data_IF_754708533315
#
_entry.id   IF_754708533315
#
_cell.length_a   1.000
_cell.length_b   1.000
_cell.length_c   1.000
_cell.angle_alpha   90.00
_cell.angle_beta   90.00
_cell.angle_gamma   90.00
#
_symmetry.space_group_name_H-M   'P 1'
#
loop_
_entity.id
_entity.type
_entity.pdbx_description
1 polymer ?
#
# COMPACT_ATOMS: atom_id res chain seq x y z
N UNK A 1 -19.83 7.89 0.52
CA UNK A 1 -19.01 8.53 1.63
C UNK A 1 -17.90 7.58 1.65
N UNK A 2 -17.04 7.56 0.98
CA UNK A 2 -15.85 7.00 0.51
C UNK A 2 -15.37 6.70 2.11
N UNK A 3 -15.01 5.05 2.68
CA UNK A 3 -14.69 4.93 4.39
C UNK A 3 -13.35 4.27 3.50
N UNK A 4 -11.77 5.08 4.62
CA UNK A 4 -10.07 4.16 4.05
C UNK A 4 -9.98 3.25 4.78
N UNK A 5 -9.98 2.09 4.52
CA UNK A 5 -9.65 0.55 5.13
C UNK A 5 -8.17 0.65 5.47
N UNK A 6 -7.68 0.43 6.57
CA UNK A 6 -6.15 0.40 6.71
C UNK A 6 -5.74 -1.27 6.90
N UNK A 7 -5.33 -2.29 6.57
CA UNK A 7 -4.72 -3.20 6.65
C UNK A 7 -3.42 -3.49 6.83
N UNK A 8 -2.92 -3.44 8.39
CA UNK A 8 -2.12 -3.27 8.97
C UNK A 8 -1.35 -4.88 9.23
N UNK A 9 -0.12 -5.02 9.00
CA UNK A 9 0.84 -5.90 9.22
C UNK A 9 1.34 -6.54 10.25
N UNK A 10 1.23 -5.39 11.13
CA UNK A 10 2.23 -5.28 12.21
C UNK A 10 1.62 -4.49 13.42
N UNK A 11 1.37 -4.58 13.99
CA UNK A 11 0.90 -3.89 15.68
C UNK A 11 1.47 -2.48 15.46
N UNK A 12 2.54 -2.76 15.05
CA UNK A 12 3.49 -0.97 15.57
C UNK A 12 2.78 0.05 14.51
N UNK A 13 2.20 -0.64 13.02
CA UNK A 13 1.39 0.28 12.51
C UNK A 13 0.68 1.49 12.64
N UNK A 14 0.07 1.66 13.96
CA UNK A 14 -1.06 2.62 14.41
C UNK A 14 -0.15 3.95 15.30
N UNK A 15 1.49 3.69 15.35
CA UNK A 15 1.85 4.36 16.68
C UNK A 15 1.88 5.79 16.52
N UNK A 16 1.94 6.16 14.52
CA UNK A 16 1.95 7.12 14.39
C UNK A 16 0.52 8.22 14.01
N UNK A 17 -0.27 7.71 15.06
CA UNK A 17 -1.98 8.19 14.66
C UNK A 17 -2.59 8.00 15.86
N UNK A 18 -3.74 9.12 15.83
CA UNK A 18 -4.43 8.96 17.08
C UNK A 18 -5.79 9.08 16.67
N UNK A 19 -6.43 8.69 17.80
CA UNK A 19 -8.19 8.95 17.18
C UNK A 19 -8.95 8.41 16.44
N UNK A 20 -8.03 7.06 16.45
CA UNK A 20 -8.74 6.00 14.72
C UNK A 20 -9.17 5.01 15.73
N UNK A 21 -10.44 4.29 14.69
CA UNK A 21 -10.86 3.08 15.51
C UNK A 21 -9.91 2.09 14.74
N UNK A 22 -9.48 0.86 15.68
CA UNK A 22 -9.11 -0.31 14.99
C UNK A 22 -9.02 -1.41 15.67
N UNK A 23 -9.84 -2.65 14.68
CA UNK A 23 -10.09 -3.69 15.18
C UNK A 23 -9.34 -4.85 14.87
N UNK A 24 -9.16 -5.77 15.34
CA UNK A 24 -8.09 -7.04 15.65
C UNK A 24 -8.83 -8.22 14.67
N UNK A 25 -10.08 -8.43 15.05
CA UNK A 25 -11.14 -9.18 14.31
C UNK A 25 -11.25 -9.19 12.87
N UNK A 26 -11.67 -9.86 11.70
CA UNK A 26 -12.10 -10.01 10.60
C UNK A 26 -13.88 -9.98 10.10
N UNK A 27 -14.42 -11.03 11.28
CA UNK A 27 -15.44 -10.83 11.14
C UNK A 27 -16.59 -9.99 10.59
N UNK A 28 -17.88 -10.38 9.75
CA UNK A 28 -18.39 -9.37 9.59
C UNK A 28 -18.80 -7.99 10.34
N UNK A 29 -19.12 -8.73 11.77
CA UNK A 29 -19.71 -7.53 13.05
C UNK A 29 -18.81 -6.78 13.55
N UNK A 30 -17.39 -7.40 13.27
CA UNK A 30 -16.36 -6.23 13.68
C UNK A 30 -16.68 -5.30 12.79
N UNK A 31 -16.24 -5.76 11.75
CA UNK A 31 -16.13 -4.72 10.43
C UNK A 31 -17.08 -3.73 10.18
N UNK A 32 -18.56 -4.25 10.36
CA UNK A 32 -19.58 -3.92 10.52
C UNK A 32 -19.53 -2.43 11.19
N UNK A 33 -19.18 -2.65 12.44
CA UNK A 33 -19.34 -1.86 13.63
C UNK A 33 -17.70 -0.74 12.92
N UNK A 34 -16.90 -1.36 12.82
CA UNK A 34 -15.84 -0.32 12.05
C UNK A 34 -16.22 0.43 11.00
N UNK A 35 -17.00 0.58 9.92
CA UNK A 35 -18.14 0.72 9.47
C UNK A 35 -18.54 2.39 9.60
N UNK A 36 -19.51 1.99 10.80
CA UNK A 36 -20.54 2.70 11.48
C UNK A 36 -20.17 3.38 12.48
N UNK A 37 -18.93 3.48 13.40
CA UNK A 37 -18.04 4.02 14.14
C UNK A 37 -17.29 4.93 13.88
N UNK A 38 -16.45 4.43 12.54
CA UNK A 38 -15.50 5.49 12.06
C UNK A 38 -16.25 6.49 11.01
N UNK A 39 -15.44 7.47 11.00
CA UNK A 39 -15.95 8.85 10.55
C UNK A 39 -15.29 8.83 8.94
N UNK A 40 -13.91 8.39 8.93
CA UNK A 40 -13.53 8.34 7.36
C UNK A 40 -12.31 7.54 7.04
N UNK A 41 -11.69 6.36 7.99
CA UNK A 41 -10.65 5.65 8.42
C UNK A 41 -10.87 4.37 9.38
N UNK A 42 -10.64 3.35 9.45
CA UNK A 42 -10.55 2.71 10.25
C UNK A 42 -9.09 1.63 9.80
N UNK A 43 -8.71 0.75 11.18
CA UNK A 43 -7.01 0.00 10.68
C UNK A 43 -8.08 -1.50 11.13
N UNK A 44 -7.36 -2.53 10.37
CA UNK A 44 -8.03 -4.18 10.54
C UNK A 44 -5.97 -4.26 11.07
N UNK A 45 -5.84 -4.63 12.21
CA UNK A 45 -4.71 -5.29 12.25
C UNK A 45 -5.03 -6.71 11.71
N UNK A 46 -4.16 -7.11 10.57
CA UNK A 46 -3.90 -8.51 10.24
C UNK A 46 -2.76 -9.47 10.98
N UNK A 47 -1.87 -8.48 11.82
CA UNK A 47 -0.84 -9.45 11.90
C UNK A 47 0.02 -10.06 11.02
N UNK A 48 -0.18 -9.90 9.87
CA UNK A 48 0.35 -11.37 8.86
C UNK A 48 1.67 -11.35 8.45
N UNK A 49 2.56 -10.40 9.12
CA UNK A 49 4.08 -10.76 8.86
C UNK A 49 4.37 -11.96 9.90
N UNK A 50 3.46 -12.46 10.83
CA UNK A 50 3.70 -13.39 11.59
C UNK A 50 3.19 -14.77 10.83
N UNK A 51 2.65 -14.05 9.99
CA UNK A 51 1.93 -15.93 8.99
C UNK A 51 2.89 -16.41 7.97
N UNK A 52 2.18 -17.81 7.66
CA UNK A 52 3.15 -18.33 6.60
C UNK A 52 2.64 -17.82 5.15
N UNK A 53 2.77 -18.07 4.00
CA UNK A 53 2.63 -17.52 2.89
C UNK A 53 1.15 -17.72 2.28
N UNK A 54 0.80 -18.98 3.05
CA UNK A 54 -0.21 -19.73 2.39
C UNK A 54 -1.56 -19.54 3.13
N UNK A 55 -1.14 -19.03 4.46
CA UNK A 55 -2.02 -18.95 5.47
C UNK A 55 -2.60 -17.04 4.94
N UNK A 56 -1.82 -16.30 5.03
CA UNK A 56 -1.58 -14.95 4.38
C UNK A 56 -2.72 -15.03 3.40
N UNK A 57 -2.69 -15.81 2.37
CA UNK A 57 -3.19 -15.71 1.48
C UNK A 57 -5.00 -15.69 1.58
N UNK A 58 -4.81 -17.02 2.36
CA UNK A 58 -6.63 -17.88 2.81
C UNK A 58 -6.97 -16.26 3.97
N UNK A 59 -6.14 -15.43 4.59
CA UNK A 59 -6.72 -14.85 5.31
C UNK A 59 -7.21 -13.75 4.79
N UNK A 60 -6.28 -13.27 4.04
CA UNK A 60 -7.15 -12.05 3.44
C UNK A 60 -7.78 -11.97 2.11
N UNK A 61 -8.01 -13.55 1.53
CA UNK A 61 -9.24 -13.51 1.02
C UNK A 61 -10.32 -13.51 1.51
N UNK A 62 -10.31 -14.06 3.02
CA UNK A 62 -11.75 -13.77 3.83
C UNK A 62 -11.81 -12.65 4.18
N UNK A 63 -10.89 -11.99 4.98
CA UNK A 63 -11.09 -10.73 4.86
C UNK A 63 -11.90 -9.87 3.95
N UNK A 64 -11.17 -9.46 3.05
CA UNK A 64 -11.15 -8.81 1.60
C UNK A 64 -13.12 -9.36 1.38
N UNK A 65 -13.21 -10.54 1.10
CA UNK A 65 -14.37 -10.86 1.14
C UNK A 65 -15.54 -9.98 1.84
N UNK A 66 -15.26 -10.33 3.25
CA UNK A 66 -15.94 -9.84 4.70
C UNK A 66 -15.86 -8.22 4.34
N UNK A 67 -15.08 -7.35 3.96
CA UNK A 67 -14.88 -6.12 3.78
C UNK A 67 -16.20 -5.56 2.68
N UNK A 68 -15.94 -6.28 1.65
CA UNK A 68 -16.69 -6.49 0.03
C UNK A 68 -18.71 -6.69 0.63
N UNK A 69 -18.78 -7.55 1.28
CA UNK A 69 -20.16 -8.12 1.79
C UNK A 69 -20.77 -6.97 2.17
N UNK A 70 -19.70 -6.73 3.88
CA UNK A 70 -20.36 -5.46 4.75
C UNK A 70 -20.52 -4.07 3.97
N UNK A 71 -19.69 -3.61 2.80
CA UNK A 71 -19.50 -2.43 2.22
C UNK A 71 -21.20 -2.25 1.66
N UNK A 72 -21.07 -3.49 0.37
CA UNK A 72 -22.48 -3.70 -0.05
C UNK A 72 -23.61 -3.45 0.62
N UNK A 73 -23.46 -4.19 1.84
CA UNK A 73 -24.91 -4.52 2.94
C UNK A 73 -25.40 -2.61 3.45
N UNK A 74 -24.29 -1.93 3.69
CA UNK A 74 -24.19 -0.51 4.26
C UNK A 74 -24.63 0.45 3.12
N UNK A 75 -24.37 0.39 1.91
CA UNK A 75 -24.12 1.00 0.74
C UNK A 75 -23.05 2.27 0.96
N UNK A 76 -21.61 2.10 1.17
CA UNK A 76 -20.82 2.25 1.37
C UNK A 76 -19.62 1.76 0.37
N UNK A 77 -18.79 3.33 -0.44
CA UNK A 77 -17.76 2.74 -0.93
C UNK A 77 -16.46 3.17 -0.16
N UNK A 78 -15.55 1.84 -0.16
CA UNK A 78 -14.72 2.15 0.20
C UNK A 78 -13.25 1.79 -0.56
N UNK A 79 -12.19 2.53 0.15
CA UNK A 79 -10.47 2.34 -0.51
C UNK A 79 -9.94 1.67 0.59
N UNK A 80 -8.87 0.42 -0.02
CA UNK A 80 -7.99 -0.43 0.76
C UNK A 80 -6.60 0.26 0.65
N UNK A 81 -5.92 0.50 1.65
CA UNK A 81 -4.86 0.53 2.16
C UNK A 81 -4.17 -0.52 2.39
N UNK A 82 -2.92 -1.46 1.91
CA UNK A 82 -2.17 -2.64 2.63
C UNK A 82 -1.32 -1.68 2.95
N UNK A 83 -0.98 -1.28 4.31
CA UNK A 83 0.15 -0.70 4.91
C UNK A 83 1.61 -2.14 5.53
N UNK A 84 2.23 -1.75 5.20
CA UNK A 84 3.30 -3.06 4.91
C UNK A 84 4.50 -2.28 6.01
N UNK A 85 5.64 -3.04 6.02
CA UNK A 85 6.76 -2.30 6.80
C UNK A 85 7.71 -1.81 5.55
N UNK A 86 7.77 -0.62 6.29
CA UNK A 86 8.66 0.68 5.16
C UNK A 86 10.17 0.03 5.22
N UNK A 87 10.24 -0.51 5.32
CA UNK A 87 11.59 -1.06 5.09
C UNK A 87 11.30 -2.52 3.85
N UNK A 88 10.66 -2.73 3.26
CA UNK A 88 9.91 -3.30 2.07
C UNK A 88 10.13 -4.93 2.78
N UNK A 89 10.11 -5.01 4.12
CA UNK A 89 9.91 -6.46 4.76
C UNK A 89 8.30 -6.81 4.67
N UNK A 90 7.52 -7.94 4.21
CA UNK A 90 6.29 -8.73 4.42
C UNK A 90 5.61 -9.00 3.06
N UNK A 91 4.56 -9.87 3.16
CA UNK A 91 4.06 -10.75 2.52
C UNK A 91 3.87 -10.40 0.57
N UNK A 92 4.77 -8.61 0.64
CA UNK A 92 4.75 -8.44 -1.15
C UNK A 92 4.77 -9.23 -2.13
N UNK A 93 4.17 -9.82 -3.06
CA UNK A 93 2.94 -8.65 -3.68
C UNK A 93 1.98 -9.80 -2.84
N UNK A 94 2.36 -10.60 -2.51
CA UNK A 94 1.09 -11.41 -2.20
C UNK A 94 -0.39 -10.93 -1.75
N UNK A 95 -0.27 -9.68 0.01
CA UNK A 95 -1.36 -9.53 0.37
C UNK A 95 -1.82 -8.33 -0.81
N UNK A 96 -1.33 -7.66 -1.68
CA UNK A 96 -2.23 -6.99 -2.76
C UNK A 96 -2.41 -7.63 -4.36
N UNK A 97 -1.57 -8.78 -4.33
CA UNK A 97 -2.75 -9.70 -5.28
C UNK A 97 -3.58 -10.36 -4.77
N UNK A 98 -4.14 -10.89 -3.83
CA UNK A 98 -5.03 -11.78 -3.13
C UNK A 98 -6.08 -10.29 -3.02
N UNK A 99 -5.88 -9.06 -2.94
CA UNK A 99 -6.60 -8.09 -2.49
C UNK A 99 -7.21 -7.53 -3.98
N UNK A 100 -6.17 -7.23 -4.76
CA UNK A 100 -7.06 -7.14 -6.78
C UNK A 100 -7.43 -8.64 -7.10
N UNK A 101 -7.59 -9.36 -6.48
CA UNK A 101 -7.97 -10.89 -7.29
C UNK A 101 -9.18 -10.89 -7.01
N UNK A 102 -9.37 -10.95 -5.22
CA UNK A 102 -11.44 -10.91 -4.59
C UNK A 102 -11.51 -10.10 -4.76
N UNK A 103 -11.04 -8.41 -5.37
CA UNK A 103 -11.93 -7.01 -5.41
C UNK A 103 -12.48 -7.62 -7.11
N UNK A 104 -11.59 -8.10 -8.29
CA UNK A 104 -11.61 -8.14 -9.45
C UNK A 104 -13.07 -9.28 -9.71
N UNK A 105 -12.97 -10.51 -8.56
CA UNK A 105 -13.88 -11.49 -8.68
C UNK A 105 -15.33 -10.93 -8.43
N UNK A 106 -15.37 -9.79 -7.68
CA UNK A 106 -16.24 -9.11 -7.15
C UNK A 106 -16.75 -7.93 -8.06
N UNK A 107 -16.49 -7.53 -9.07
CA UNK A 107 -16.62 -7.11 -10.17
C UNK A 107 -16.22 -5.04 -9.85
N UNK A 108 -15.18 -5.20 -8.86
CA UNK A 108 -14.65 -4.03 -8.24
C UNK A 108 -13.32 -3.87 -8.73
N UNK A 109 -13.02 -2.64 -9.83
CA UNK A 109 -12.32 -2.34 -10.76
C UNK A 109 -11.51 -1.34 -10.09
N UNK A 110 -10.07 -2.06 -10.22
CA UNK A 110 -9.00 -1.62 -10.02
C UNK A 110 -7.94 -1.37 -10.98
N UNK A 111 -7.37 -0.13 -10.78
CA UNK A 111 -6.89 0.55 -12.06
C UNK A 111 -4.99 0.02 -12.62
N UNK A 112 -4.80 0.02 -10.55
CA UNK A 112 -3.07 -0.24 -10.40
C UNK A 112 -2.60 -0.57 -9.25
N UNK A 113 -1.62 0.01 -8.59
CA UNK A 113 -1.00 -0.46 -7.24
C UNK A 113 -0.68 0.82 -7.31
N UNK A 114 0.01 1.71 -6.12
CA UNK A 114 0.75 2.74 -5.76
C UNK A 114 1.85 1.83 -4.72
N UNK A 115 3.00 2.16 -4.76
CA UNK A 115 3.83 2.03 -3.83
C UNK A 115 4.70 3.31 -3.13
N UNK A 116 4.57 3.61 -2.18
CA UNK A 116 5.07 4.80 -1.37
C UNK A 116 5.84 4.60 -0.47
N UNK A 117 6.83 3.71 0.23
CA UNK A 117 7.06 3.15 1.50
C UNK A 117 8.08 4.63 1.63
N UNK A 118 6.82 5.78 2.38
CA UNK A 118 7.82 6.72 2.97
C UNK A 118 7.36 6.78 4.47
N UNK A 119 8.32 6.89 5.32
CA UNK A 119 7.96 7.21 6.53
C UNK A 119 8.85 8.55 7.14
N UNK A 120 8.16 9.75 7.51
CA UNK A 120 8.75 10.95 8.35
C UNK A 120 10.35 10.66 8.75
N UNK A 121 11.05 11.29 8.24
CA UNK A 121 12.70 11.53 8.77
C UNK A 121 13.31 10.77 8.63
N UNK A 122 12.56 8.96 8.45
CA UNK A 122 13.70 8.02 8.60
C UNK A 122 13.45 7.02 6.73
N UNK A 123 12.19 7.37 6.09
CA UNK A 123 12.33 6.61 4.93
C UNK A 123 12.16 7.43 4.11
N UNK A 124 12.41 7.41 3.00
CA UNK A 124 12.55 8.16 1.98
C UNK A 124 12.48 7.09 0.17
N UNK A 125 12.24 7.73 -0.92
CA UNK A 125 12.24 7.36 -2.40
C UNK A 125 12.86 8.61 -3.00
N UNK A 126 14.02 8.79 -3.50
CA UNK A 126 14.45 9.62 -4.39
C UNK A 126 15.12 8.54 -6.10
N UNK A 127 14.30 9.26 -6.87
CA UNK A 127 14.87 8.37 -8.23
C UNK A 127 14.42 7.16 -8.50
N UNK A 128 13.43 6.88 -8.05
CA UNK A 128 12.76 5.15 -7.72
C UNK A 128 13.51 4.40 -6.94
N UNK A 129 14.84 4.89 -5.95
CA UNK A 129 15.38 4.05 -5.39
C UNK A 129 15.47 4.28 -3.68
N UNK A 130 14.87 3.39 -3.21
CA UNK A 130 14.38 3.52 -1.35
C UNK A 130 15.42 3.52 -0.46
N UNK A 131 15.19 4.45 0.26
CA UNK A 131 16.53 4.61 0.91
C UNK A 131 16.04 4.67 2.50
N UNK A 132 16.98 4.00 3.69
CA UNK A 132 16.54 4.01 4.78
C UNK A 132 17.49 4.94 5.69
N UNK A 133 17.44 5.59 6.64
CA UNK A 133 18.30 6.45 7.67
C UNK A 133 18.98 4.93 9.07
N UNK A 134 19.82 5.58 8.61
CA UNK A 134 20.79 4.74 9.17
C UNK A 134 22.23 5.15 10.21
N UNK A 135 22.42 5.65 11.51
CA UNK A 135 23.21 6.06 11.75
C UNK A 135 23.40 7.73 10.83
N UNK A 136 22.54 8.62 10.73
CA UNK A 136 22.33 9.39 9.76
C UNK A 136 22.97 9.92 8.94
N UNK A 137 22.84 8.04 8.39
CA UNK A 137 23.46 8.42 6.85
C UNK A 137 22.24 7.58 5.60
N UNK A 138 22.02 8.40 4.63
CA UNK A 138 20.63 7.42 3.72
C UNK A 138 21.28 6.50 3.30
N UNK A 139 20.78 5.10 3.37
CA UNK A 139 21.57 3.73 2.70
C UNK A 139 20.38 3.16 1.89
N UNK A 140 20.60 2.81 0.88
CA UNK A 140 20.05 2.08 -0.13
C UNK A 140 19.39 1.29 0.80
N UNK A 141 18.14 0.96 0.81
CA UNK A 141 17.27 -0.54 1.31
C UNK A 141 18.10 -2.01 1.18
N UNK A 142 18.14 -1.79 -0.14
CA UNK A 142 19.01 -3.54 -0.18
C UNK A 142 20.46 -3.49 -0.14
N UNK A 143 20.87 -2.27 0.27
CA UNK A 143 22.70 -2.66 1.10
C UNK A 143 22.16 -2.60 3.27
N UNK A 144 21.05 -2.54 3.24
CA UNK A 144 20.54 -2.97 4.56
C UNK A 144 20.48 -4.20 5.17
N UNK A 145 20.69 -4.28 6.76
CA UNK A 145 19.90 -5.74 7.20
C UNK A 145 18.64 -6.14 7.12
N UNK A 146 17.72 -5.48 6.53
CA UNK A 146 16.55 -5.22 6.12
C UNK A 146 16.38 -6.38 4.95
N UNK A 147 16.97 -6.33 4.36
CA UNK A 147 17.25 -6.89 2.73
C UNK A 147 17.83 -8.24 2.88
N UNK A 148 18.28 -8.80 3.84
CA UNK A 148 19.11 -9.90 4.03
C UNK A 148 17.91 -10.99 5.09
N UNK A 149 16.85 -10.00 5.30
CA UNK A 149 15.43 -11.24 6.14
C UNK A 149 15.65 -12.49 5.63
N UNK A 150 15.58 -13.22 6.52
CA UNK A 150 15.52 -14.86 6.36
C UNK A 150 14.12 -15.13 5.25
N UNK A 151 12.83 -14.37 5.57
CA UNK A 151 11.50 -15.05 4.92
C UNK A 151 11.17 -14.08 3.88
N UNK A 152 11.61 -12.51 4.36
CA UNK A 152 11.28 -11.57 3.54
C UNK A 152 12.08 -10.82 2.61
N UNK A 153 13.28 -11.34 2.46
CA UNK A 153 14.84 -10.81 1.87
C UNK A 153 14.46 -10.70 0.39
N UNK A 154 15.57 -9.51 -0.07
CA UNK A 154 15.10 -8.75 -1.41
C UNK A 154 16.39 -8.62 -1.68
N UNK A 155 16.37 -7.83 -3.21
CA UNK A 155 18.43 -7.32 -3.53
C UNK A 155 18.27 -5.92 -3.75
N UNK A 156 17.04 -5.16 -4.58
CA UNK A 156 17.04 -4.21 -5.11
C UNK A 156 16.74 -3.02 -4.29
N UNK A 157 17.68 -2.10 -4.60
CA UNK A 157 16.62 -0.88 -3.50
C UNK A 157 16.09 0.18 -4.40
N UNK A 158 16.13 -0.27 -5.96
CA UNK A 158 15.36 0.52 -6.84
C UNK A 158 13.63 -0.12 -7.04
N UNK A 159 12.63 0.28 -6.52
CA UNK A 159 11.50 -0.02 -6.29
C UNK A 159 10.56 -0.65 -7.02
N UNK A 160 11.25 -0.19 -8.79
CA UNK A 160 10.29 -0.84 -10.27
C UNK A 160 11.43 -2.26 -9.99
N UNK A 161 12.57 -1.85 -9.98
CA UNK A 161 13.29 -3.34 -9.97
C UNK A 161 12.98 -4.17 -8.86
N UNK A 162 12.67 -3.68 -7.65
CA UNK A 162 12.31 -4.43 -6.61
C UNK A 162 10.99 -5.10 -6.85
N UNK A 163 9.90 -4.55 -7.58
CA UNK A 163 8.27 -5.08 -8.12
C UNK A 163 8.84 -6.14 -8.94
N UNK A 164 9.94 -6.03 -10.29
CA UNK A 164 9.86 -7.12 -11.05
C UNK A 164 10.36 -8.81 -10.38
N UNK A 165 11.39 -8.27 -9.43
CA UNK A 165 12.00 -9.29 -8.66
C UNK A 165 11.23 -10.03 -7.74
N UNK A 166 9.93 -9.15 -7.00
CA UNK A 166 9.27 -10.06 -5.44
C UNK A 166 7.92 -10.11 -6.69
N UNK A 167 7.41 -9.89 -8.09
CA UNK A 167 6.30 -10.79 -8.56
C UNK A 167 6.82 -11.54 -9.73
N UNK A 168 8.30 -12.27 -9.33
CA UNK A 168 8.99 -12.96 -10.27
C UNK A 168 8.23 -12.51 -12.14
N UNK A 169 8.87 -11.80 -12.12
CA UNK A 169 8.87 -10.58 -13.64
C UNK A 169 7.27 -10.56 -13.97
N UNK A 170 6.47 -10.75 -13.41
CA UNK A 170 4.88 -10.85 -13.74
C UNK A 170 4.80 -9.35 -13.93
N UNK A 171 5.26 -8.23 -13.22
CA UNK A 171 5.26 -6.65 -13.83
C UNK A 171 7.00 -6.61 -13.81
N UNK A 172 6.83 -5.73 -14.96
CA UNK A 172 8.52 -5.65 -15.41
C UNK A 172 8.74 -4.18 -14.95
N UNK A 173 10.17 -3.78 -14.51
CA UNK A 173 10.35 -2.78 -14.09
C UNK A 173 9.95 -1.79 -15.46
N UNK A 174 10.40 -1.95 -16.28
CA UNK A 174 9.79 -0.97 -17.17
C UNK A 174 8.45 -0.69 -17.43
N UNK A 175 7.42 -1.32 -17.10
CA UNK A 175 6.04 -1.25 -16.93
C UNK A 175 5.91 -0.71 -15.69
N UNK A 176 6.50 -0.34 -14.90
CA UNK A 176 6.07 0.79 -13.60
C UNK A 176 6.01 2.03 -14.19
N UNK A 177 5.15 2.71 -13.43
CA UNK A 177 5.03 4.19 -13.86
C UNK A 177 5.65 4.93 -12.56
N UNK A 178 6.53 5.98 -12.80
CA UNK A 178 7.59 6.39 -11.81
C UNK A 178 6.64 7.81 -11.67
N UNK A 179 6.63 8.76 -10.74
CA UNK A 179 6.19 9.98 -10.24
C UNK A 179 7.08 10.39 -9.49
N UNK A 180 8.01 11.26 -10.08
CA UNK A 180 9.13 11.75 -9.76
C UNK A 180 9.36 12.76 -9.06
N UNK A 181 10.01 13.45 -7.78
CA UNK A 181 9.67 14.70 -7.15
C UNK A 181 9.93 16.05 -7.74
N UNK A 182 10.33 15.90 -8.81
CA UNK A 182 9.70 16.73 -10.08
C UNK A 182 8.47 17.04 -10.59
N UNK A 183 7.85 15.97 -11.16
CA UNK A 183 6.24 15.40 -11.21
C UNK A 183 5.45 15.77 -10.48
N UNK A 184 6.13 15.49 -9.14
CA UNK A 184 5.09 16.41 -7.72
C UNK A 184 4.63 17.58 -8.09
N UNK A 185 5.51 18.65 -8.72
CA UNK A 185 5.50 20.29 -8.55
C UNK A 185 4.23 20.31 -9.77
N UNK A 186 3.71 19.16 -10.49
CA UNK A 186 2.59 19.85 -11.41
C UNK A 186 1.84 18.66 -10.95
N UNK A 187 0.57 19.25 -10.00
CA UNK A 187 -0.31 18.41 -9.93
C UNK A 187 -1.10 17.79 -10.98
N UNK A 188 -1.19 18.84 -12.41
CA UNK A 188 -1.47 17.87 -14.09
C UNK A 188 -1.19 16.82 -14.72
N UNK A 189 -0.04 17.09 -14.45
CA UNK A 189 0.92 16.15 -14.96
C UNK A 189 0.84 14.93 -14.00
N UNK A 190 0.48 14.50 -12.68
CA UNK A 190 0.52 13.47 -11.65
C UNK A 190 -0.57 12.84 -12.04
N UNK A 191 -2.03 14.01 -11.83
CA UNK A 191 -3.50 13.71 -12.49
C UNK A 191 -3.19 12.56 -13.81
N UNK A 192 -2.46 12.87 -14.86
CA UNK A 192 -2.25 12.64 -16.31
C UNK A 192 -1.88 11.00 -15.96
N UNK A 193 -0.51 11.20 -15.43
CA UNK A 193 0.16 10.09 -15.16
C UNK A 193 -0.89 8.94 -14.51
N UNK A 194 -1.53 9.07 -13.43
CA UNK A 194 -2.72 8.45 -12.49
C UNK A 194 -3.99 7.75 -13.46
N UNK A 195 -4.47 8.86 -14.63
CA UNK A 195 -5.65 8.30 -15.32
C UNK A 195 -5.01 7.25 -16.40
N UNK A 196 -3.51 7.25 -17.00
CA UNK A 196 -2.78 6.53 -17.32
C UNK A 196 -2.62 5.09 -16.85
N UNK A 197 -2.93 4.82 -15.62
CA UNK A 197 -2.84 4.17 -15.20
C UNK A 197 -3.54 2.85 -15.64
N UNK A 198 -4.05 1.42 -16.12
CA UNK A 198 -4.43 0.33 -16.46
C UNK A 198 -3.58 -1.04 -16.11
N UNK A 199 -4.75 -2.07 -16.32
CA UNK A 199 -4.10 -3.71 -16.03
C UNK A 199 -3.22 -3.94 -14.84
N UNK A 200 -3.61 -3.56 -13.67
CA UNK A 200 -3.02 -3.79 -11.92
C UNK A 200 -1.59 -2.81 -12.76
N UNK A 201 -1.25 -1.83 -12.72
CA UNK A 201 0.66 -1.47 -12.91
C UNK A 201 0.60 -0.75 -11.64
N UNK A 202 1.62 -0.71 -11.33
CA UNK A 202 2.16 -0.12 -10.90
C UNK A 202 2.81 0.95 -10.75
N UNK A 203 2.78 1.64 -9.71
CA UNK A 203 3.17 3.59 -9.88
C UNK A 203 3.82 3.37 -8.34
N UNK A 204 5.14 3.77 -8.79
CA UNK A 204 5.99 4.10 -7.54
C UNK A 204 6.05 5.68 -7.72
N UNK A 205 5.59 5.62 -6.31
CA UNK A 205 6.04 7.64 -5.80
C UNK A 205 7.38 7.60 -5.12
N UNK A 206 7.59 8.65 -5.40
CA UNK A 206 9.36 9.37 -5.45
C UNK A 206 8.50 10.07 -4.27
N UNK A 207 9.08 10.41 -2.85
CA UNK A 207 8.64 10.97 -1.66
C UNK A 207 9.61 10.82 -0.74
N UNK A 208 10.45 12.81 -0.59
CA UNK A 208 11.29 12.61 0.20
C UNK A 208 10.91 13.34 1.29
N UNK A 209 10.25 13.98 1.44
CA UNK A 209 9.40 14.98 3.16
C UNK A 209 7.63 14.36 2.62
N UNK A 210 7.36 14.84 3.64
CA UNK A 210 5.82 15.25 4.05
C UNK A 210 5.14 16.37 3.25
N UNK A 211 5.95 16.96 2.36
CA UNK A 211 5.05 17.95 1.25
C UNK A 211 5.05 17.18 0.58
N UNK A 212 6.10 16.46 -0.46
CA UNK A 212 5.23 15.32 -1.73
C UNK A 212 4.88 15.25 -1.56
N UNK A 213 4.28 13.66 -0.32
CA UNK A 213 3.37 12.92 0.11
C UNK A 213 2.23 13.95 -0.26
N UNK A 214 2.09 14.98 0.34
CA UNK A 214 0.46 15.80 0.37
C UNK A 214 0.40 16.08 -0.97
N UNK A 215 0.88 16.76 -1.93
CA UNK A 215 1.18 16.97 -3.25
C UNK A 215 0.99 15.87 -4.07
N UNK A 216 1.25 14.41 -3.94
CA UNK A 216 0.93 12.98 -3.97
C UNK A 216 -0.58 12.56 -4.39
N UNK A 217 -1.22 13.28 -2.55
CA UNK A 217 -2.71 12.74 -1.91
C UNK A 217 -3.67 13.65 -2.88
N UNK A 218 -3.21 14.85 -2.76
CA UNK A 218 -3.77 16.23 -3.35
C UNK A 218 -4.05 15.73 -4.77
N UNK A 219 -3.47 15.22 -5.72
CA UNK A 219 -3.20 14.72 -7.09
C UNK A 219 -4.42 13.95 -7.08
N UNK A 220 -3.93 12.89 -5.99
CA UNK A 220 -4.87 11.40 -6.00
C UNK A 220 -6.24 11.89 -5.81
N UNK A 221 -6.50 12.61 -4.96
CA UNK A 221 -7.62 12.73 -4.63
C UNK A 221 -8.62 13.28 -5.31
N UNK A 222 -8.37 14.23 -6.93
CA UNK A 222 -8.50 14.43 -7.96
C UNK A 222 -8.99 13.63 -9.11
N UNK A 223 -7.33 12.69 -8.94
CA UNK A 223 -8.15 11.51 -9.84
C UNK A 223 -8.88 10.91 -10.35
N UNK A 224 -9.50 10.11 -11.57
CA UNK A 224 -10.76 9.50 -11.82
C UNK A 224 -9.88 8.09 -11.69
N UNK A 225 -8.80 7.35 -11.07
CA UNK A 225 -8.61 6.32 -10.85
C UNK A 225 -8.84 5.27 -10.30
N UNK A 226 -9.45 4.13 -9.85
CA UNK A 226 -9.52 3.34 -9.07
C UNK A 226 -8.31 2.59 -9.02
N UNK A 227 -7.44 2.76 -7.71
CA UNK A 227 -6.34 2.34 -7.52
C UNK A 227 -5.96 2.10 -5.61
N UNK A 228 -5.72 0.30 -5.46
CA UNK A 228 -5.16 0.46 -4.57
C UNK A 228 -4.11 1.09 -3.86
N UNK A 229 -4.05 1.42 -2.41
CA UNK A 229 -2.92 1.90 -1.94
C UNK A 229 -1.85 0.99 -1.09
N UNK A 230 -0.97 0.43 -1.40
CA UNK A 230 -0.03 -0.06 -0.58
C UNK A 230 0.49 1.19 -0.40
N UNK A 231 -0.22 1.71 0.48
CA UNK A 231 0.65 2.82 1.45
C UNK A 231 1.33 2.64 2.47
N UNK A 232 2.57 2.47 2.70
CA UNK A 232 3.06 2.69 3.72
C UNK A 232 3.55 4.24 4.29
N UNK A 233 2.65 4.62 5.44
CA UNK A 233 2.81 5.81 6.12
C UNK A 233 3.47 5.30 7.39
#
# INVERSE_FOLDING_TARGET
MCIRDRLDDDPTGIQTVHDVYMITQMDKISIEKAFLQSQNMFYILTNSRAFSKEYTIQYHKELIQNIIDVAKKLDIDFTIISRSDSTLRGHYPTETQVIYDVLKQNHIHIDGEILCPYLDGIRRTENDIHYVLVNDVWVPVGKTEFAKDKTFSFQSSNLKEYVEEKTNKAYLASSCISLSIADLQDESLVVSKLNSVSGFRKVIVNCTCMQDLQKFVSAYAVSYTHLTLPTIL
#
